data_IF_471340318105
#
_entry.id   IF_471340318105
#
_cell.length_a   1.000
_cell.length_b   1.000
_cell.length_c   1.000
_cell.angle_alpha   90.00
_cell.angle_beta   90.00
_cell.angle_gamma   90.00
#
_symmetry.space_group_name_H-M   'P 1'
#
loop_
_entity.id
_entity.type
_entity.pdbx_description
1 polymer ?
#
# COMPACT_ATOMS: atom_id res chain seq x y z
N UNK A 1 -8.77 -12.87 3.91
CA UNK A 1 -8.41 -11.16 3.86
C UNK A 1 -8.02 -10.22 4.91
N UNK A 2 -9.22 -10.47 6.02
CA UNK A 2 -9.10 -9.16 7.31
C UNK A 2 -7.70 -9.64 8.43
N UNK A 3 -7.22 -10.66 8.14
CA UNK A 3 -6.30 -11.05 9.39
C UNK A 3 -4.71 -10.72 8.59
N UNK A 4 -4.50 -10.99 7.12
CA UNK A 4 -3.84 -10.34 6.40
C UNK A 4 -3.65 -8.91 6.70
N UNK A 5 -4.76 -7.94 6.45
CA UNK A 5 -4.92 -6.55 6.20
C UNK A 5 -4.08 -6.08 7.91
N UNK A 6 -4.70 -7.13 8.89
CA UNK A 6 -4.30 -6.74 10.35
C UNK A 6 -2.58 -6.63 10.82
N UNK A 7 -2.24 -7.87 10.17
CA UNK A 7 -0.76 -7.90 10.28
C UNK A 7 -0.08 -6.45 9.37
N UNK A 8 -0.45 -6.46 8.32
CA UNK A 8 -0.34 -5.38 7.46
C UNK A 8 -0.17 -3.80 8.19
N UNK A 9 -1.08 -3.65 8.66
CA UNK A 9 -1.52 -1.98 9.20
C UNK A 9 -0.69 -2.34 10.41
N UNK A 10 -0.53 -3.39 11.41
CA UNK A 10 0.10 -3.21 12.65
C UNK A 10 1.65 -2.94 12.34
N UNK A 11 2.35 -3.92 11.11
CA UNK A 11 3.44 -3.92 11.15
C UNK A 11 3.48 -2.52 10.52
N UNK A 12 3.34 -2.24 9.60
CA UNK A 12 3.29 -0.91 9.27
C UNK A 12 3.19 0.31 10.23
N UNK A 13 2.15 0.32 11.07
CA UNK A 13 2.32 1.49 11.78
C UNK A 13 3.37 1.16 12.89
N UNK A 14 4.13 -0.08 13.38
CA UNK A 14 5.24 0.07 13.82
C UNK A 14 6.47 0.42 13.58
N UNK A 15 6.41 0.03 12.29
CA UNK A 15 7.53 0.69 11.15
C UNK A 15 7.28 2.76 11.25
N UNK A 16 6.28 2.79 11.15
CA UNK A 16 6.47 4.30 11.42
C UNK A 16 6.64 4.70 12.79
N UNK A 17 6.27 4.35 13.88
CA UNK A 17 6.26 4.86 14.85
C UNK A 17 7.79 4.64 15.49
N UNK A 18 8.42 3.88 14.61
CA UNK A 18 10.34 3.74 14.82
C UNK A 18 11.00 4.05 13.81
N UNK A 19 10.46 4.52 12.83
CA UNK A 19 11.45 5.41 11.95
C UNK A 19 11.42 6.71 12.57
N UNK A 20 9.83 7.50 13.01
CA UNK A 20 9.87 8.46 13.30
C UNK A 20 11.01 8.94 15.00
N UNK A 21 10.99 7.76 15.25
CA UNK A 21 11.71 7.87 16.93
C UNK A 21 13.18 7.84 16.89
N UNK A 22 13.75 7.60 15.14
CA UNK A 22 14.85 7.64 14.66
C UNK A 22 15.44 9.04 14.12
N UNK A 23 13.98 9.03 13.47
CA UNK A 23 14.91 10.43 12.15
C UNK A 23 15.15 11.58 13.37
N UNK A 24 16.29 12.54 13.38
CA UNK A 24 16.57 13.75 13.76
C UNK A 24 16.95 14.68 12.81
N UNK A 25 16.25 14.32 11.49
CA UNK A 25 15.86 15.63 10.69
C UNK A 25 14.48 15.93 11.08
N UNK A 26 14.38 17.21 10.63
CA UNK A 26 12.91 18.14 10.83
C UNK A 26 12.27 18.01 9.40
N UNK A 27 11.06 17.70 9.56
CA UNK A 27 10.19 17.44 8.53
C UNK A 27 9.70 19.17 8.25
N UNK A 28 10.60 19.51 7.09
CA UNK A 28 9.87 21.15 6.40
C UNK A 28 8.17 20.51 6.00
N UNK A 29 7.47 21.61 6.41
CA UNK A 29 5.73 21.47 5.92
C UNK A 29 6.17 22.55 4.87
N UNK A 30 6.79 22.62 4.07
CA UNK A 30 6.92 23.65 3.30
C UNK A 30 6.26 22.94 1.90
N UNK A 31 5.51 23.22 1.69
CA UNK A 31 4.90 23.26 0.03
C UNK A 31 5.67 23.37 -0.60
N UNK A 32 5.93 21.98 -1.49
CA UNK A 32 6.99 22.02 -2.80
C UNK A 32 5.91 21.71 -4.01
N UNK A 33 5.56 22.61 -4.67
CA UNK A 33 5.31 22.22 -6.13
C UNK A 33 5.98 22.16 -7.32
N UNK A 34 5.41 21.17 -7.97
CA UNK A 34 6.67 20.94 -9.68
C UNK A 34 6.80 22.39 -9.84
N UNK A 35 7.75 23.00 -10.56
CA UNK A 35 8.08 23.45 -11.24
C UNK A 35 8.54 23.46 -12.49
N UNK A 36 9.51 22.55 -12.50
CA UNK A 36 10.52 21.99 -13.73
C UNK A 36 9.58 20.87 -14.93
N UNK A 37 9.60 20.81 -15.60
CA UNK A 37 9.20 20.03 -16.59
C UNK A 37 9.56 18.30 -16.21
N UNK A 38 10.96 18.18 -16.62
CA UNK A 38 10.35 17.06 -15.05
C UNK A 38 9.63 16.26 -14.16
N UNK A 39 9.50 17.03 -13.35
CA UNK A 39 8.89 16.95 -11.64
C UNK A 39 7.20 17.18 -12.49
N UNK A 40 6.93 18.10 -13.34
CA UNK A 40 5.31 17.86 -14.11
C UNK A 40 5.11 16.60 -14.68
N UNK A 41 6.22 16.28 -15.73
CA UNK A 41 5.98 14.47 -16.45
C UNK A 41 5.93 14.11 -15.31
N UNK A 42 6.91 14.01 -14.02
CA UNK A 42 6.32 12.36 -13.07
C UNK A 42 5.33 12.70 -12.43
N UNK A 43 4.97 13.87 -11.86
CA UNK A 43 3.47 13.99 -11.31
C UNK A 43 2.21 13.36 -12.37
N UNK A 44 2.47 14.30 -13.73
CA UNK A 44 1.15 13.54 -14.92
C UNK A 44 1.32 11.73 -14.77
N UNK A 45 2.55 11.03 -14.91
CA UNK A 45 2.72 9.83 -14.55
C UNK A 45 2.00 9.12 -13.44
N UNK A 46 2.71 9.71 -12.42
CA UNK A 46 2.50 9.21 -11.36
C UNK A 46 0.69 9.18 -10.86
N UNK A 47 0.08 10.17 -11.57
CA UNK A 47 -1.58 10.21 -11.62
C UNK A 47 -2.03 9.62 -12.30
N UNK A 48 -1.61 9.22 -13.56
CA UNK A 48 -2.06 8.55 -14.68
C UNK A 48 -2.09 6.90 -14.20
N UNK A 49 -1.05 6.23 -13.45
CA UNK A 49 -0.81 5.02 -12.91
C UNK A 49 -1.82 4.98 -11.90
N UNK A 50 -2.36 6.05 -10.84
CA UNK A 50 -3.42 5.64 -9.42
C UNK A 50 -4.54 5.23 -9.93
N UNK A 51 -5.18 5.52 -11.18
CA UNK A 51 -6.74 4.89 -11.23
C UNK A 51 -6.11 3.24 -10.84
N UNK A 52 -7.21 2.50 -10.10
CA UNK A 52 -7.30 0.97 -10.31
C UNK A 52 -7.83 0.68 -11.20
N UNK A 53 -7.92 -0.54 -11.91
CA UNK A 53 -8.13 -1.45 -13.32
C UNK A 53 -9.57 -1.16 -12.84
N UNK A 54 -10.13 -0.78 -14.28
CA UNK A 54 -11.70 -0.60 -14.27
C UNK A 54 -12.46 -2.26 -13.86
N UNK A 55 -11.51 -3.34 -13.70
CA UNK A 55 -12.23 -4.74 -14.34
C UNK A 55 -12.20 -5.00 -11.92
N UNK A 56 -11.40 -3.82 -10.61
CA UNK A 56 -12.05 -3.94 -9.86
C UNK A 56 -13.43 -3.85 -9.35
N UNK A 57 -14.03 -3.23 -9.99
CA UNK A 57 -15.77 -2.63 -10.00
C UNK A 57 -15.98 -3.72 -10.39
N UNK A 58 -15.79 -4.95 -11.36
CA UNK A 58 -16.64 -5.91 -11.36
C UNK A 58 -16.30 -7.12 -10.12
N UNK A 59 -15.13 -7.16 -9.76
CA UNK A 59 -14.99 -8.00 -8.79
C UNK A 59 -15.78 -7.76 -7.37
N UNK A 60 -15.70 -6.40 -6.87
CA UNK A 60 -16.28 -5.90 -5.74
C UNK A 60 -18.08 -6.01 -6.29
N UNK A 61 -18.57 -5.60 -7.75
CA UNK A 61 -20.30 -6.05 -7.83
C UNK A 61 -20.56 -7.93 -7.50
N UNK A 62 -19.85 -8.50 -7.96
CA UNK A 62 -19.80 -10.02 -7.53
C UNK A 62 -19.47 -10.67 -5.86
N UNK A 63 -18.89 -9.98 -5.71
CA UNK A 63 -18.47 -10.61 -4.27
C UNK A 63 -19.76 -9.39 -3.64
N UNK A 64 -20.00 -8.32 -4.08
CA UNK A 64 -21.73 -7.75 -3.21
C UNK A 64 -22.97 -8.96 -3.76
N UNK A 65 -22.79 -9.37 -5.06
CA UNK A 65 -23.83 -10.48 -6.01
C UNK A 65 -24.07 -11.86 -4.17
N UNK A 66 -22.65 -12.26 -3.70
CA UNK A 66 -22.77 -13.43 -3.49
C UNK A 66 -22.65 -12.92 -1.88
N UNK A 67 -22.43 -12.41 -1.24
CA UNK A 67 -22.65 -11.69 0.03
C UNK A 67 -24.38 -11.70 0.06
N UNK A 68 -25.18 -11.55 -0.91
CA UNK A 68 -26.20 -10.73 -0.78
C UNK A 68 -27.19 -12.34 -0.51
N UNK A 69 -26.87 -13.11 -1.32
CA UNK A 69 -27.36 -14.37 -1.41
C UNK A 69 -27.15 -15.66 -0.63
N UNK A 70 -25.93 -15.67 0.42
CA UNK A 70 -25.60 -15.81 1.77
C UNK A 70 -26.79 -15.11 2.63
N UNK A 71 -26.88 -13.55 2.41
CA UNK A 71 -27.57 -12.78 3.49
C UNK A 71 -28.32 -12.04 3.15
N UNK A 72 -29.38 -12.31 3.07
CA UNK A 72 -30.75 -11.62 2.84
C UNK A 72 -31.06 -10.29 3.28
N UNK A 73 -31.05 -9.60 4.10
CA UNK A 73 -30.63 -8.40 4.59
C UNK A 73 -29.62 -7.74 4.17
N UNK A 74 -28.35 -8.13 2.86
CA UNK A 74 -27.46 -7.21 2.90
C UNK A 74 -27.72 -6.33 1.97
N UNK A 75 -27.49 -4.86 2.27
CA UNK A 75 -28.65 -3.74 1.66
C UNK A 75 -27.29 -3.47 0.45
N UNK A 76 -27.93 -2.13 -0.34
CA UNK A 76 -26.50 -1.14 -0.90
C UNK A 76 -25.71 -0.14 -0.05
N UNK A 77 -26.96 -0.04 1.14
CA UNK A 77 -26.06 0.64 2.23
C UNK A 77 -25.11 -0.41 3.45
N UNK A 78 -25.18 -1.25 3.18
CA UNK A 78 -24.29 -2.35 4.00
C UNK A 78 -23.10 -2.17 2.97
N UNK A 79 -23.25 -2.55 1.71
CA UNK A 79 -22.05 -2.47 0.97
C UNK A 79 -21.22 -0.86 1.06
N UNK A 80 -21.83 -0.27 0.56
CA UNK A 80 -21.79 1.24 0.77
C UNK A 80 -21.03 1.89 2.00
N UNK A 81 -21.13 1.04 3.36
CA UNK A 81 -20.66 1.31 4.45
C UNK A 81 -19.20 0.03 4.41
N UNK A 82 -19.48 -0.92 4.57
CA UNK A 82 -18.01 -2.34 3.84
C UNK A 82 -16.93 -0.89 3.07
N UNK A 83 -17.47 -0.73 1.62
CA UNK A 83 -16.74 -0.06 0.88
C UNK A 83 -16.42 1.27 1.69
N UNK A 84 -16.68 1.99 2.26
CA UNK A 84 -15.79 2.96 2.58
C UNK A 84 -14.93 2.85 3.84
N UNK A 85 -15.06 2.27 4.50
CA UNK A 85 -14.51 1.34 5.79
C UNK A 85 -12.78 1.17 4.98
N UNK A 86 -13.01 0.36 4.37
CA UNK A 86 -11.82 -0.30 3.63
C UNK A 86 -11.18 1.15 2.92
N UNK A 87 -11.98 1.70 2.26
CA UNK A 87 -11.56 3.36 1.29
C UNK A 87 -10.68 4.03 2.59
N UNK A 88 -11.47 3.96 3.64
CA UNK A 88 -10.71 4.64 4.17
C UNK A 88 -9.46 3.76 5.39
N UNK A 89 -9.24 3.05 5.45
CA UNK A 89 -7.85 2.73 5.64
C UNK A 89 -7.47 1.95 4.74
N UNK A 90 -7.92 2.20 3.49
CA UNK A 90 -6.63 2.01 2.33
C UNK A 90 -5.87 3.38 2.46
N UNK A 91 -6.83 4.44 2.56
CA UNK A 91 -6.20 6.03 2.94
C UNK A 91 -5.18 5.81 3.46
N UNK A 92 -5.14 5.62 5.08
CA UNK A 92 -4.58 5.91 5.81
C UNK A 92 -3.26 5.27 6.01
N UNK A 93 -2.86 3.54 5.76
CA UNK A 93 -1.84 2.85 5.46
C UNK A 93 -1.08 3.37 4.17
N UNK A 94 -1.83 3.74 2.95
CA UNK A 94 -0.90 4.95 1.86
C UNK A 94 -0.16 6.09 2.79
N UNK A 95 -0.88 6.51 3.36
CA UNK A 95 -0.03 7.98 4.06
C UNK A 95 1.01 7.31 5.09
N UNK A 96 1.10 6.22 5.86
CA UNK A 96 1.51 5.66 6.67
C UNK A 96 2.86 5.23 5.61
N UNK A 97 2.69 4.88 4.23
CA UNK A 97 3.66 4.20 3.50
C UNK A 97 4.67 5.42 2.69
N UNK A 98 3.79 6.56 2.32
CA UNK A 98 4.32 7.66 2.28
C UNK A 98 5.41 8.10 3.78
N UNK A 99 4.72 8.54 4.68
CA UNK A 99 5.62 8.96 6.03
C UNK A 99 6.90 7.63 5.71
N UNK A 100 6.65 6.32 5.54
CA UNK A 100 8.25 5.60 5.39
C UNK A 100 9.52 6.16 4.47
N UNK A 101 7.93 6.51 2.91
CA UNK A 101 9.29 6.97 2.03
C UNK A 101 9.91 8.10 2.09
N UNK A 102 9.38 8.59 3.04
CA UNK A 102 9.91 10.07 3.31
C UNK A 102 11.05 10.17 4.44
N UNK A 103 10.68 9.45 5.54
CA UNK A 103 11.33 9.09 6.54
C UNK A 103 13.17 7.96 6.64
N UNK A 104 12.76 7.13 5.51
CA UNK A 104 13.82 6.15 5.44
C UNK A 104 14.16 6.06 3.92
N UNK A 105 13.84 6.78 2.82
CA UNK A 105 14.27 7.04 1.11
C UNK A 105 14.45 8.21 1.04
N UNK A 106 14.30 9.52 1.35
CA UNK A 106 14.12 10.63 1.19
C UNK A 106 15.76 11.14 1.37
N UNK A 107 16.54 11.83 1.31
CA UNK A 107 18.26 12.38 1.41
C UNK A 107 18.96 11.00 2.02
N UNK A 108 18.41 9.95 1.49
CA UNK A 108 19.20 8.67 1.47
C UNK A 108 20.66 8.49 0.51
N UNK A 109 20.65 9.47 -0.06
CA UNK A 109 21.59 9.62 -1.36
C UNK A 109 21.58 8.13 -2.56
N UNK A 110 21.07 7.38 -2.19
CA UNK A 110 21.11 6.10 -3.35
C UNK A 110 20.51 6.30 -3.96
N UNK A 111 20.86 5.32 -4.91
CA UNK A 111 20.18 5.56 -6.79
C UNK A 111 19.46 3.93 -6.52
N UNK A 112 18.43 3.87 -7.00
CA UNK A 112 17.31 2.96 -7.13
C UNK A 112 17.67 2.29 -8.39
N UNK A 113 17.73 1.04 -8.12
CA UNK A 113 17.81 0.57 -9.52
C UNK A 113 16.28 0.01 -10.14
N UNK A 114 16.21 0.20 -11.31
CA UNK A 114 15.12 0.27 -12.38
C UNK A 114 14.79 -1.43 -12.36
N UNK A 115 15.71 -2.24 -12.06
CA UNK A 115 15.06 -3.88 -11.85
C UNK A 115 14.64 -4.48 -10.50
N UNK A 116 13.29 -4.46 -10.41
CA UNK A 116 12.85 -4.63 -9.56
C UNK A 116 13.26 -5.66 -8.24
N UNK A 117 13.94 -7.07 -8.64
CA UNK A 117 14.66 -7.14 -7.51
C UNK A 117 15.69 -6.79 -6.97
N UNK A 118 16.85 -5.98 -7.66
CA UNK A 118 17.51 -5.04 -6.79
C UNK A 118 16.74 -3.92 -5.98
N UNK A 119 15.97 -3.12 -6.39
CA UNK A 119 15.09 -2.55 -5.88
C UNK A 119 14.65 -3.21 -4.43
N UNK A 120 14.23 -4.32 -4.39
CA UNK A 120 13.56 -4.54 -3.10
C UNK A 120 14.77 -5.22 -2.23
N UNK A 121 15.71 -5.37 -2.62
CA UNK A 121 17.38 -5.80 -1.75
C UNK A 121 17.68 -4.10 -1.06
N UNK A 122 17.37 -3.42 -1.69
CA UNK A 122 17.83 -1.47 -1.53
C UNK A 122 17.20 -1.43 -0.49
N UNK A 123 15.63 -1.32 -0.82
CA UNK A 123 14.81 -1.13 -0.19
C UNK A 123 15.04 -1.66 1.43
N UNK A 124 14.92 -3.03 1.44
CA UNK A 124 15.35 -3.89 2.76
C UNK A 124 16.57 -3.61 3.64
N UNK A 125 17.86 -3.31 2.63
CA UNK A 125 19.04 -2.74 2.92
C UNK A 125 18.10 -1.62 3.69
N UNK A 126 17.53 -0.37 3.11
CA UNK A 126 17.82 0.69 3.86
C UNK A 126 16.83 1.06 5.27
N UNK A 127 15.64 0.24 5.62
CA UNK A 127 15.20 -0.22 6.55
C UNK A 127 15.61 -0.94 7.29
N UNK A 128 16.33 -1.64 6.87
CA UNK A 128 17.04 -2.61 8.27
C UNK A 128 18.34 -1.93 8.51
N UNK A 129 19.01 -0.92 7.84
CA UNK A 129 19.96 0.38 8.49
C UNK A 129 18.84 1.86 9.26
N UNK A 130 18.14 1.44 9.06
CA UNK A 130 17.07 2.64 9.89
C UNK A 130 16.57 2.06 11.08
N UNK A 131 15.80 0.69 10.67
CA UNK A 131 14.73 0.30 11.75
C UNK A 131 15.80 -1.08 12.75
N UNK A 132 16.96 -0.98 12.23
CA UNK A 132 17.86 -2.17 12.95
C UNK A 132 17.40 -4.11 12.57
N UNK A 133 18.36 -4.76 12.72
CA UNK A 133 18.78 -6.16 11.63
C UNK A 133 17.02 -6.59 12.20
N UNK A 134 16.97 -6.49 13.13
CA UNK A 134 15.53 -7.48 13.22
C UNK A 134 14.20 -6.74 12.51
N UNK A 135 14.17 -5.68 11.86
CA UNK A 135 13.50 -5.52 11.00
C UNK A 135 13.17 -6.17 9.73
N UNK A 136 14.13 -6.98 9.03
CA UNK A 136 14.45 -7.90 8.14
C UNK A 136 13.42 -8.74 7.85
N UNK A 137 13.00 -9.47 9.30
CA UNK A 137 12.35 -10.43 9.27
C UNK A 137 10.98 -9.87 8.96
N UNK A 138 10.84 -8.71 9.77
CA UNK A 138 9.20 -8.24 9.71
C UNK A 138 8.58 -7.45 7.91
N UNK A 139 9.47 -6.86 7.60
CA UNK A 139 9.51 -6.24 6.79
C UNK A 139 9.52 -7.45 5.30
N UNK A 140 9.97 -8.64 5.30
CA UNK A 140 10.06 -9.77 4.67
C UNK A 140 8.64 -10.61 4.91
N UNK A 141 8.21 -10.55 6.14
CA UNK A 141 6.75 -11.22 6.14
C UNK A 141 5.99 -10.57 5.36
N UNK A 142 5.63 -9.59 5.63
CA UNK A 142 4.63 -7.95 5.64
C UNK A 142 4.45 -8.03 3.81
N UNK A 143 6.19 -7.89 3.03
CA UNK A 143 6.34 -7.79 1.32
C UNK A 143 5.47 -9.53 0.74
N UNK A 144 6.17 -10.33 1.56
CA UNK A 144 5.57 -11.92 1.28
C UNK A 144 3.99 -11.54 1.19
N UNK A 145 3.25 -11.51 2.75
CA UNK A 145 2.19 -11.65 2.99
C UNK A 145 1.25 -10.58 2.40
N UNK A 146 1.88 -9.54 1.73
CA UNK A 146 0.90 -8.47 0.48
C UNK A 146 0.81 -9.25 -0.61
N UNK A 147 2.09 -9.68 -1.44
CA UNK A 147 1.75 -10.59 -2.56
C UNK A 147 1.08 -11.64 -2.90
N UNK A 148 1.16 -12.64 -1.35
CA UNK A 148 0.04 -13.56 -1.49
C UNK A 148 -0.87 -13.50 -1.15
N UNK A 149 -1.47 -12.23 -0.99
CA UNK A 149 -2.88 -11.75 -0.38
C UNK A 149 -3.25 -10.97 -2.20
N UNK A 150 -2.63 -10.33 -2.97
CA UNK A 150 -2.78 -10.05 -4.01
C UNK A 150 -3.29 -11.39 -5.29
N UNK A 151 -1.93 -12.33 -4.87
CA UNK A 151 -2.40 -13.60 -5.67
C UNK A 151 -3.87 -14.05 -5.25
N UNK A 152 -4.34 -14.24 -3.76
CA UNK A 152 -6.05 -14.66 -3.65
C UNK A 152 -6.21 -14.25 -4.17
N UNK A 153 -6.31 -12.91 -4.07
CA UNK A 153 -7.70 -11.84 -4.64
C UNK A 153 -7.40 -12.03 -5.83
N UNK A 154 -7.01 -12.40 -6.40
CA UNK A 154 -7.34 -12.14 -7.82
C UNK A 154 -7.32 -13.66 -8.36
N UNK A 155 -6.63 -15.22 -7.57
CA UNK A 155 -7.32 -16.25 -7.80
C UNK A 155 -8.71 -16.61 -7.59
N UNK A 156 -9.57 -15.44 -6.54
CA UNK A 156 -10.70 -15.57 -5.99
C UNK A 156 -11.54 -14.80 -7.45
N UNK A 157 -11.08 -13.84 -7.59
CA UNK A 157 -12.25 -12.68 -8.34
C UNK A 157 -12.29 -13.04 -9.87
N UNK A 158 -11.13 -13.59 -10.25
CA UNK A 158 -10.67 -13.56 -12.26
C UNK A 158 -11.69 -14.85 -12.29
N UNK A 159 -11.52 -16.01 -11.73
CA UNK A 159 -13.10 -16.76 -12.20
C UNK A 159 -14.52 -16.74 -11.84
N UNK A 160 -14.24 -15.73 -10.91
CA UNK A 160 -15.57 -15.22 -10.76
C UNK A 160 -16.21 -14.29 -11.76
N UNK A 161 -15.02 -13.81 -12.29
CA UNK A 161 -15.52 -12.60 -14.10
C UNK A 161 -15.44 -13.44 -15.21
N UNK A 162 -14.62 -14.24 -15.57
CA UNK A 162 -14.61 -15.01 -16.45
C UNK A 162 -15.66 -16.50 -16.74
N UNK A 163 -16.39 -16.72 -16.10
CA UNK A 163 -17.97 -17.17 -16.35
C UNK A 163 -19.06 -16.93 -16.24
#
# INVERSE_FOLDING_TARGET
>A
MKIIVIILTVSTLTAVIIALSNTSQHVSWIQKLPENAPEIGFLIAFMGWMPAPLDISIWHSLWALEKNKENKSYSVKSSLFDFNVGYTATIFIGFCFMLLGTLVMFQSGERFSAVGTVFSNQLISMYTKNLGSWAYVIIGIAAFTTMFSTTLTTLDASPRAMV
#
